data_IF_434080473607
#
_entry.id   IF_434080473607
#
_cell.length_a   1.000
_cell.length_b   1.000
_cell.length_c   1.000
_cell.angle_alpha   90.00
_cell.angle_beta   90.00
_cell.angle_gamma   90.00
#
_symmetry.space_group_name_H-M   'P 1'
#
loop_
_entity.id
_entity.type
_entity.pdbx_description
1 polymer ?
#
# COMPACT_ATOMS: atom_id res chain seq x y z
N UNK A 1 -22.83 -8.87 8.96
CA UNK A 1 -22.16 -7.66 8.46
C UNK A 1 -20.58 -7.84 8.96
N UNK A 2 -20.10 -8.12 7.87
CA UNK A 2 -18.28 -8.64 8.25
C UNK A 2 -17.73 -7.20 8.70
N UNK A 3 -16.97 -7.13 9.62
CA UNK A 3 -16.59 -5.50 9.73
C UNK A 3 -15.72 -5.53 8.78
N UNK A 4 -15.40 -4.03 8.22
CA UNK A 4 -15.06 -4.14 7.15
C UNK A 4 -13.31 -3.51 7.60
N UNK A 5 -13.53 -3.29 8.52
CA UNK A 5 -12.01 -2.93 8.92
C UNK A 5 -11.31 -3.91 9.77
N UNK A 6 -10.71 -4.97 9.96
CA UNK A 6 -9.94 -5.48 10.75
C UNK A 6 -9.54 -4.97 12.11
N UNK A 7 -9.56 -5.69 13.46
CA UNK A 7 -8.41 -4.95 14.17
C UNK A 7 -6.96 -5.60 14.23
N UNK A 8 -6.61 -6.62 13.52
CA UNK A 8 -5.66 -7.12 13.17
C UNK A 8 -5.48 -7.17 11.60
N UNK A 9 -6.10 -6.53 11.01
CA UNK A 9 -5.31 -6.81 9.54
C UNK A 9 -6.19 -5.19 8.73
N UNK A 10 -6.22 -5.06 7.58
CA UNK A 10 -6.25 -3.73 7.20
C UNK A 10 -7.95 -4.00 6.14
N UNK A 11 -8.48 -5.06 6.60
CA UNK A 11 -9.93 -4.87 6.24
C UNK A 11 -9.92 -6.12 5.26
N UNK A 12 -11.31 -6.39 4.94
CA UNK A 12 -11.77 -7.64 3.98
C UNK A 12 -11.16 -7.11 2.60
N UNK A 13 -9.96 -8.27 1.70
CA UNK A 13 -9.90 -7.56 0.05
C UNK A 13 -11.28 -6.91 -0.12
N UNK A 14 -12.64 -7.08 -0.53
CA UNK A 14 -13.46 -6.85 -1.20
C UNK A 14 -13.59 -5.13 -0.84
N UNK A 15 -13.24 -4.76 0.16
CA UNK A 15 -13.61 -3.48 1.09
C UNK A 15 -11.89 -2.70 0.03
N UNK A 16 -10.66 -3.23 0.48
CA UNK A 16 -10.26 -2.27 0.23
C UNK A 16 -9.75 -2.40 -0.94
N UNK A 17 -9.94 -3.29 -2.10
CA UNK A 17 -9.58 -3.44 -3.55
C UNK A 17 -11.08 -1.93 -3.93
N UNK A 18 -12.23 -2.37 -3.53
CA UNK A 18 -13.55 -1.19 -4.13
C UNK A 18 -12.90 0.58 -3.85
N UNK A 19 -12.66 0.67 -2.23
CA UNK A 19 -12.47 2.09 -1.84
C UNK A 19 -10.77 2.50 -2.73
N UNK A 20 -9.64 1.31 -2.77
CA UNK A 20 -8.83 2.21 -3.85
C UNK A 20 -9.43 2.15 -5.37
N UNK A 21 -10.01 1.76 -5.53
CA UNK A 21 -10.43 0.99 -7.36
C UNK A 21 -10.93 2.45 -7.21
N UNK A 22 -12.07 2.68 -6.37
CA UNK A 22 -12.83 4.55 -6.30
C UNK A 22 -12.17 5.67 -6.63
N UNK A 23 -10.54 4.98 -6.40
CA UNK A 23 -9.93 6.69 -6.03
C UNK A 23 -8.86 6.51 -7.62
N UNK A 24 -8.57 5.03 -7.84
CA UNK A 24 -7.83 4.74 -9.51
C UNK A 24 -7.89 4.88 -10.38
N UNK A 25 -7.44 5.89 -11.31
CA UNK A 25 -7.49 6.81 -12.51
C UNK A 25 -6.42 5.81 -13.53
N UNK A 26 -5.57 5.57 -13.16
CA UNK A 26 -4.85 4.51 -13.93
C UNK A 26 -5.43 2.79 -13.95
N UNK A 27 -6.19 2.70 -14.84
CA UNK A 27 -6.61 1.28 -15.04
C UNK A 27 -5.58 0.03 -15.06
N UNK A 28 -4.04 0.49 -15.62
CA UNK A 28 -3.34 -1.10 -15.50
C UNK A 28 -3.10 -0.96 -14.17
N UNK A 29 -3.27 -0.20 -13.10
CA UNK A 29 -2.98 -0.32 -11.75
C UNK A 29 -4.14 -0.44 -10.85
N UNK A 30 -5.19 -0.64 -11.53
CA UNK A 30 -6.23 -1.23 -10.77
C UNK A 30 -6.40 -2.94 -10.10
N UNK A 31 -7.00 -2.96 -8.88
CA UNK A 31 -7.04 -4.11 -8.46
C UNK A 31 -8.42 -4.75 -8.91
N UNK A 32 -7.80 -6.11 -9.07
CA UNK A 32 -8.86 -7.20 -9.57
C UNK A 32 -9.85 -7.40 -8.60
N UNK A 33 -11.08 -7.62 -9.62
CA UNK A 33 -12.42 -8.01 -8.23
C UNK A 33 -12.31 -8.98 -7.35
N UNK A 34 -11.54 -10.05 -7.17
CA UNK A 34 -11.11 -10.79 -6.86
C UNK A 34 -9.89 -11.49 -6.72
N UNK A 35 -9.40 -12.14 -5.42
CA UNK A 35 -7.95 -12.74 -5.71
C UNK A 35 -8.23 -14.09 -4.27
N UNK A 36 -7.43 -15.14 -4.93
CA UNK A 36 -7.33 -16.49 -3.85
C UNK A 36 -6.54 -15.60 -2.74
N UNK A 37 -6.48 -16.33 -1.72
CA UNK A 37 -5.35 -16.24 -0.17
C UNK A 37 -3.87 -16.52 -0.15
N UNK A 38 -3.27 -15.94 0.29
CA UNK A 38 -1.74 -16.48 0.22
C UNK A 38 -0.82 -14.42 -0.45
N UNK A 39 0.08 -14.72 -0.67
CA UNK A 39 0.86 -14.01 -1.17
C UNK A 39 0.63 -13.62 -2.69
N UNK A 40 -0.40 -12.67 -2.87
CA UNK A 40 -0.50 -12.51 -4.41
C UNK A 40 0.31 -11.19 -4.71
N UNK A 41 0.82 -11.53 -5.91
CA UNK A 41 1.26 -10.26 -7.06
C UNK A 41 0.12 -9.61 -7.50
N UNK A 42 -0.42 -8.33 -7.62
CA UNK A 42 -1.47 -7.79 -8.23
C UNK A 42 -1.17 -7.45 -9.33
N UNK A 43 -0.03 -6.26 -9.64
CA UNK A 43 0.74 -6.15 -10.41
C UNK A 43 2.25 -6.09 -10.13
N UNK A 44 2.94 -6.58 -11.05
CA UNK A 44 4.36 -6.13 -11.74
C UNK A 44 4.65 -5.94 -12.87
N UNK A 45 4.82 -4.55 -13.02
CA UNK A 45 5.11 -3.39 -13.85
C UNK A 45 6.82 -3.06 -13.90
N UNK A 46 7.18 -2.33 -14.69
CA UNK A 46 8.68 -1.73 -14.76
C UNK A 46 8.84 -0.48 -14.06
N UNK A 47 7.61 0.44 -13.48
CA UNK A 47 7.53 1.26 -12.81
C UNK A 47 6.98 1.17 -11.19
N UNK A 48 6.14 -0.23 -11.09
CA UNK A 48 5.41 -0.47 -9.54
C UNK A 48 5.09 -2.05 -9.78
N UNK A 49 5.69 -2.93 -8.62
CA UNK A 49 5.25 -4.38 -8.29
C UNK A 49 4.86 -3.65 -6.76
N UNK A 50 3.36 -4.02 -6.98
CA UNK A 50 1.84 -4.60 -5.39
C UNK A 50 1.61 -5.92 -5.45
N UNK A 51 2.37 -6.39 -3.96
CA UNK A 51 1.80 -7.74 -3.28
C UNK A 51 0.96 -7.33 -2.34
N UNK A 52 0.17 -8.42 -2.08
CA UNK A 52 -0.35 -8.26 -1.17
C UNK A 52 -0.33 -9.61 0.19
N UNK A 53 -0.72 -9.87 1.22
CA UNK A 53 -0.57 -11.14 2.12
C UNK A 53 -2.32 -11.36 2.37
N UNK A 54 -3.04 -11.94 1.97
CA UNK A 54 -4.07 -12.40 2.20
C UNK A 54 -4.30 -13.48 2.76
N UNK A 55 -5.28 -13.80 4.22
CA UNK A 55 -5.75 -14.70 4.79
C UNK A 55 -6.96 -14.44 5.00
N UNK A 56 -7.74 -15.61 4.49
CA UNK A 56 -9.27 -15.75 4.25
C UNK A 56 -9.93 -14.70 4.37
N UNK A 57 -9.48 -14.23 2.75
CA UNK A 57 -10.14 -13.00 2.17
C UNK A 57 -9.74 -11.47 2.89
N UNK A 58 -9.02 -11.87 3.82
CA UNK A 58 -8.37 -10.40 4.63
C UNK A 58 -6.94 -9.50 4.56
N UNK A 59 -6.75 -8.94 3.93
CA UNK A 59 -5.35 -8.46 3.51
C UNK A 59 -4.96 -8.08 5.22
N UNK A 60 -3.71 -8.41 5.34
CA UNK A 60 -2.73 -8.50 6.05
C UNK A 60 -1.41 -7.59 6.35
N UNK A 61 -0.89 -7.48 4.93
CA UNK A 61 0.19 -6.95 4.10
C UNK A 61 -0.43 -6.17 3.16
N UNK A 62 0.20 -5.16 2.60
CA UNK A 62 0.48 -4.63 1.33
C UNK A 62 1.52 -4.18 1.31
N UNK A 63 2.27 -4.60 0.03
CA UNK A 63 3.74 -4.20 0.00
C UNK A 63 4.28 -3.41 -1.73
N UNK A 64 4.37 -2.35 -1.70
CA UNK A 64 4.78 -1.45 -2.90
C UNK A 64 6.11 -1.17 -2.89
N UNK A 65 6.41 -1.97 -4.36
CA UNK A 65 7.64 -1.80 -4.78
C UNK A 65 7.71 -0.69 -6.36
N UNK A 66 8.60 0.34 -5.33
CA UNK A 66 9.13 0.96 -7.06
C UNK A 66 10.33 1.52 -6.90
N UNK A 67 11.17 1.76 -8.77
CA UNK A 67 12.80 2.02 -8.71
C UNK A 67 12.26 3.74 -8.65
N UNK A 68 11.07 4.28 -9.13
CA UNK A 68 10.74 5.58 -9.34
C UNK A 68 9.77 6.45 -8.16
N UNK A 69 10.48 6.01 -7.04
CA UNK A 69 9.37 6.81 -5.79
C UNK A 69 9.12 8.59 -6.02
N UNK A 70 9.67 9.04 -7.02
CA UNK A 70 9.00 10.29 -7.24
C UNK A 70 8.20 10.54 -8.36
N UNK A 71 7.45 9.43 -9.13
CA UNK A 71 6.76 9.62 -10.10
C UNK A 71 5.32 9.44 -9.78
N UNK A 72 4.72 9.88 -10.97
CA UNK A 72 2.96 10.78 -11.05
C UNK A 72 2.28 8.77 -10.76
N UNK A 73 2.74 8.31 -10.90
CA UNK A 73 2.67 6.82 -10.93
C UNK A 73 2.59 6.25 -9.58
N UNK A 74 3.44 6.34 -9.06
CA UNK A 74 3.64 6.10 -7.58
C UNK A 74 2.85 6.63 -6.77
N UNK A 75 2.95 8.29 -6.69
CA UNK A 75 1.78 8.76 -5.65
C UNK A 75 0.69 8.63 -6.06
N UNK A 76 0.16 8.26 -7.26
CA UNK A 76 -1.53 7.54 -7.12
C UNK A 76 -1.48 6.56 -6.99
N UNK A 77 -0.80 5.71 -7.13
CA UNK A 77 -1.17 4.33 -6.29
C UNK A 77 -1.31 4.52 -4.48
N UNK A 78 0.33 5.05 -4.37
CA UNK A 78 0.01 5.41 -2.78
C UNK A 78 -1.22 5.87 -2.13
N UNK A 79 -1.78 7.07 -3.34
CA UNK A 79 -2.52 7.68 -2.85
C UNK A 79 -4.13 7.20 -2.66
N UNK A 80 -4.20 5.95 -3.43
CA UNK A 80 -5.22 5.23 -3.62
C UNK A 80 -5.52 4.49 -2.59
N UNK A 81 -3.88 3.84 -1.61
CA UNK A 81 -4.33 3.49 0.00
C UNK A 81 -4.58 4.47 0.93
N UNK A 82 -3.79 5.52 1.02
CA UNK A 82 -4.25 6.86 1.89
C UNK A 82 -5.85 6.90 1.46
N UNK A 83 -6.43 7.18 0.89
CA UNK A 83 -7.65 7.61 0.79
C UNK A 83 -8.51 6.18 1.38
N UNK A 84 -8.20 4.67 1.08
CA UNK A 84 -8.85 3.64 1.89
C UNK A 84 -8.82 3.50 2.99
N UNK A 85 -7.83 4.10 4.00
CA UNK A 85 -7.47 3.65 4.76
C UNK A 85 -7.62 5.04 6.00
N UNK A 86 -8.38 6.36 5.41
CA UNK A 86 -8.46 7.77 5.96
C UNK A 86 -7.06 8.23 6.71
N UNK A 87 -6.08 7.99 5.82
CA UNK A 87 -4.83 8.74 6.44
C UNK A 87 -3.97 9.41 5.15
N UNK A 88 -4.76 10.21 4.34
CA UNK A 88 -4.59 10.77 3.01
C UNK A 88 -3.21 12.05 3.46
N UNK A 89 -2.08 12.12 2.58
CA UNK A 89 -1.10 13.17 3.06
C UNK A 89 -0.47 13.08 4.54
N UNK A 90 -1.25 11.92 5.17
CA UNK A 90 -0.16 11.96 6.83
C UNK A 90 1.19 10.96 6.73
N UNK A 91 1.07 10.25 6.16
CA UNK A 91 3.09 9.88 5.51
C UNK A 91 3.84 10.17 4.58
N UNK A 92 3.57 11.71 4.22
CA UNK A 92 4.21 12.01 3.62
C UNK A 92 5.64 12.72 3.93
N UNK A 93 5.69 13.37 5.35
CA UNK A 93 6.80 13.51 5.86
C UNK A 93 7.39 12.36 5.83
N UNK A 94 6.93 10.95 6.25
CA UNK A 94 7.89 9.31 6.51
C UNK A 94 8.20 9.42 4.72
N UNK A 95 7.83 9.34 3.79
CA UNK A 95 7.89 9.08 2.42
C UNK A 95 9.54 9.88 2.46
N UNK A 96 8.67 11.36 2.57
CA UNK A 96 10.63 12.14 2.36
C UNK A 96 11.20 11.78 3.11
N UNK A 97 11.14 11.22 4.66
CA UNK A 97 12.49 11.41 5.27
C UNK A 97 13.14 10.12 5.07
N UNK A 98 12.24 8.67 4.36
CA UNK A 98 12.75 7.54 3.92
C UNK A 98 13.94 7.67 2.37
N UNK A 99 13.26 8.34 1.46
CA UNK A 99 13.59 8.78 0.20
C UNK A 99 14.65 10.04 0.48
N UNK A 100 14.88 10.94 0.97
CA UNK A 100 16.08 11.57 1.15
C UNK A 100 17.08 11.03 1.54
N UNK A 101 16.83 10.42 2.94
CA UNK A 101 18.20 9.67 3.51
C UNK A 101 18.28 8.17 2.52
N UNK A 102 18.00 7.89 1.61
CA UNK A 102 17.88 6.55 1.25
C UNK A 102 18.10 5.34 2.58
N UNK A 103 17.09 5.22 3.29
CA UNK A 103 17.00 4.65 4.56
C UNK A 103 15.47 4.07 5.20
N UNK A 104 15.69 3.19 5.87
CA UNK A 104 14.37 3.58 6.62
C UNK A 104 13.78 4.11 7.24
N UNK A 105 12.11 4.40 7.22
CA UNK A 105 11.67 4.91 7.68
C UNK A 105 10.04 4.87 8.18
N UNK A 106 9.26 4.59 9.15
CA UNK A 106 8.19 4.08 9.61
C UNK A 106 7.22 5.10 10.56
N UNK A 107 5.94 5.21 10.15
CA UNK A 107 5.04 5.69 11.07
C UNK A 107 3.75 4.86 11.62
N UNK A 108 2.85 5.69 12.19
CA UNK A 108 1.46 5.23 12.43
C UNK A 108 0.45 5.89 12.62
N UNK A 109 -0.80 5.60 11.64
CA UNK A 109 -1.71 6.96 11.48
C UNK A 109 -2.75 5.56 11.90
N UNK A 110 -3.56 5.96 12.54
CA UNK A 110 -5.41 5.70 12.58
C UNK A 110 -5.00 3.73 13.13
N UNK A 111 -4.21 3.69 13.73
CA UNK A 111 -3.39 2.02 13.87
C UNK A 111 -3.35 1.29 12.39
N UNK A 112 -2.96 2.10 11.13
CA UNK A 112 -1.51 1.54 10.49
C UNK A 112 -0.58 1.95 10.96
N UNK A 113 0.29 0.91 10.37
CA UNK A 113 1.46 1.24 10.21
C UNK A 113 2.35 1.18 8.82
N UNK A 114 2.62 2.21 8.49
CA UNK A 114 3.32 2.33 7.10
C UNK A 114 4.64 2.57 7.30
N UNK A 115 5.85 1.46 6.88
CA UNK A 115 6.94 1.24 6.75
C UNK A 115 7.73 1.44 5.20
N UNK A 116 8.52 2.47 5.26
CA UNK A 116 9.00 2.68 4.06
C UNK A 116 11.03 2.23 4.24
N UNK A 117 10.88 1.95 3.29
CA UNK A 117 12.66 1.81 2.82
C UNK A 117 13.20 2.22 1.62
N UNK A 118 13.84 3.09 1.41
CA UNK A 118 14.54 3.66 0.18
C UNK A 118 16.11 2.97 0.03
N UNK A 119 16.41 2.04 -0.98
CA UNK A 119 17.88 1.82 -0.87
C UNK A 119 18.67 2.68 -1.69
N UNK A 120 20.09 2.41 -1.44
CA UNK A 120 21.13 3.03 -1.97
C UNK A 120 20.93 3.72 -4.10
N UNK A 121 19.75 2.35 -4.43
CA UNK A 121 19.89 2.29 -5.91
C UNK A 121 18.39 3.29 -6.10
N UNK A 122 17.94 4.10 -5.09
CA UNK A 122 17.11 4.43 -5.42
C UNK A 122 15.36 3.94 -5.03
N UNK A 123 15.37 2.45 -5.01
CA UNK A 123 14.45 1.56 -4.79
C UNK A 123 13.78 2.19 -3.50
N UNK A 124 12.74 2.40 -3.38
CA UNK A 124 11.49 2.40 -2.68
C UNK A 124 10.41 1.50 -2.50
N UNK A 125 10.91 0.24 -1.17
CA UNK A 125 9.48 -0.20 -0.41
C UNK A 125 8.90 -0.09 0.56
N UNK A 126 7.21 0.10 0.28
CA UNK A 126 6.94 0.58 1.19
C UNK A 126 5.88 -0.57 1.75
N UNK A 127 5.75 -0.64 3.24
CA UNK A 127 4.49 -1.90 3.66
C UNK A 127 3.72 -1.07 4.43
N UNK A 128 2.68 -1.24 4.30
CA UNK A 128 1.45 -1.10 4.79
C UNK A 128 0.64 -2.17 6.06
N UNK A 129 1.19 -2.41 7.28
CA UNK A 129 0.21 -3.20 8.17
C UNK A 129 -0.50 -2.59 9.55
N UNK A 130 -1.21 -3.70 10.13
CA UNK A 130 -2.07 -3.04 11.25
C UNK A 130 -1.16 -2.85 12.37
N UNK A 131 -0.84 -1.66 12.90
CA UNK A 131 0.13 -1.13 14.27
C UNK A 131 -0.12 -2.42 15.10
N UNK A 132 0.80 -2.97 16.13
CA UNK A 132 0.87 -4.10 17.31
C UNK A 132 1.05 -3.60 18.56
#
# INVERSE_FOLDING_TARGET
>A
MSQELGTNDLGTYDYVARVYNQNMRLTDYRLPESVEDGAVVLFDTDQIKLTMQINHQRVEKITIETPEPQSSTYMQVFEGFEFGLDALGTWINTYHRSTSQHGSAADVVNGILASYNTTPDNVLTVSLTRAK
#
